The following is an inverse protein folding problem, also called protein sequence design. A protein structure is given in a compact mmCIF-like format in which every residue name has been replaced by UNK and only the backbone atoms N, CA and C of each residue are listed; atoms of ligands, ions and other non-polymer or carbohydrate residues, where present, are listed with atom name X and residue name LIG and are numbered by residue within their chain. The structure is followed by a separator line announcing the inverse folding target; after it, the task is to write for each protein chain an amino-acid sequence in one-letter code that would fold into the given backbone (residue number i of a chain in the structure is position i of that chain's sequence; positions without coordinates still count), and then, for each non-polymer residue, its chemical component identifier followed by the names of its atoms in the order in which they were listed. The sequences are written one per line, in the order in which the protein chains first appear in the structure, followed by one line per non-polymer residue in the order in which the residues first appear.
data_IF_240804252071
#
_entry.id   IF_240804252071
#
_cell.length_a   1.000
_cell.length_b   1.000
_cell.length_c   1.000
_cell.angle_alpha   90.00
_cell.angle_beta   90.00
_cell.angle_gamma   90.00
#
_symmetry.space_group_name_H-M   'P 1'
#
loop_
_entity.id
_entity.type
_entity.pdbx_description
1 polymer ?
#
# COMPACT_ATOMS: atom_id res chain seq x y z
N UNK A 1 -0.45 15.92 -19.05
CA UNK A 1 -0.63 14.62 -19.05
C UNK A 1 -2.08 14.96 -17.86
N UNK A 2 -2.82 14.35 -17.66
CA UNK A 2 -3.59 14.41 -15.93
C UNK A 2 -3.15 13.43 -15.35
N UNK A 3 -2.65 13.40 -14.10
CA UNK A 3 -2.42 12.63 -12.97
C UNK A 3 -3.86 12.27 -12.08
N UNK A 4 -4.33 11.43 -12.16
CA UNK A 4 -5.69 11.20 -11.31
C UNK A 4 -5.48 10.24 -10.07
N UNK A 5 -5.63 10.49 -8.97
CA UNK A 5 -5.72 9.67 -7.33
C UNK A 5 -6.98 8.90 -7.56
N UNK A 6 -6.70 7.62 -6.69
CA UNK A 6 -7.29 6.72 -6.51
C UNK A 6 -6.90 6.20 -4.85
N UNK A 7 -8.09 5.45 -4.01
CA UNK A 7 -7.51 4.73 -3.25
C UNK A 7 -7.61 3.53 -3.40
N UNK A 8 -6.66 2.43 -3.20
CA UNK A 8 -6.26 1.43 -3.25
C UNK A 8 -6.30 0.77 -1.67
N UNK A 9 -6.89 -0.49 -2.17
CA UNK A 9 -7.22 -1.39 -0.34
C UNK A 9 -6.05 -2.25 -0.68
N UNK A 10 -5.00 -2.74 0.01
CA UNK A 10 -4.10 -3.72 0.35
C UNK A 10 -4.19 -4.60 1.35
N UNK A 11 -4.42 -5.87 1.23
CA UNK A 11 -4.24 -6.76 2.51
C UNK A 11 -2.77 -7.72 1.93
N UNK A 12 -2.01 -7.21 3.35
CA UNK A 12 -0.76 -8.23 4.02
C UNK A 12 -1.46 -9.56 4.84
N UNK A 13 -0.70 -10.61 4.59
CA UNK A 13 -1.03 -11.56 5.40
C UNK A 13 0.62 -11.50 6.15
N UNK A 14 0.83 -11.77 7.37
CA UNK A 14 2.22 -11.89 8.03
C UNK A 14 2.24 -13.88 8.28
N UNK A 15 2.99 -14.01 8.60
CA UNK A 15 3.87 -15.61 8.98
C UNK A 15 3.20 -16.03 10.02
N UNK A 16 1.80 -15.46 11.06
CA UNK A 16 0.99 -15.94 11.73
C UNK A 16 -0.33 -16.06 11.11
N UNK A 17 -0.61 -16.30 10.11
CA UNK A 17 -1.73 -15.98 9.81
C UNK A 17 -3.22 -14.39 9.42
N UNK A 18 -1.68 -13.27 10.66
CA UNK A 18 -2.83 -12.35 10.40
C UNK A 18 -3.07 -11.45 9.56
N UNK A 19 -4.21 -11.32 9.14
CA UNK A 19 -4.31 -10.42 7.68
C UNK A 19 -4.65 -9.04 8.55
N UNK A 20 -3.60 -8.33 7.85
CA UNK A 20 -3.32 -6.67 8.24
C UNK A 20 -4.10 -5.76 6.82
N UNK A 21 -4.66 -4.71 6.79
CA UNK A 21 -5.78 -3.95 5.78
C UNK A 21 -4.92 -2.56 6.11
N UNK A 22 -4.13 -2.29 4.62
CA UNK A 22 -4.10 -0.93 4.77
C UNK A 22 -4.66 -0.48 2.92
N UNK A 23 -5.44 0.79 3.32
CA UNK A 23 -5.28 1.81 2.32
C UNK A 23 -4.69 3.20 1.63
N UNK A 24 -4.46 3.10 1.06
CA UNK A 24 -3.38 4.17 0.02
C UNK A 24 -4.06 4.90 -0.71
N UNK A 25 -3.63 6.40 -0.76
CA UNK A 25 -3.66 7.19 -2.15
C UNK A 25 -2.83 6.57 -3.44
N UNK A 26 -2.83 6.44 -4.34
CA UNK A 26 -2.40 5.95 -5.18
C UNK A 26 -2.72 7.06 -6.32
N UNK A 27 -1.41 7.53 -7.42
CA UNK A 27 -1.49 8.36 -8.69
C UNK A 27 -1.22 7.36 -9.86
N UNK A 28 -1.75 7.72 -11.32
CA UNK A 28 -1.97 7.00 -12.07
C UNK A 28 -0.45 6.26 -12.87
N UNK A 29 0.27 7.00 -12.34
CA UNK A 29 1.64 7.09 -12.57
C UNK A 29 2.48 6.60 -11.50
N UNK A 30 1.92 6.01 -10.37
CA UNK A 30 2.81 5.38 -9.33
C UNK A 30 2.66 3.76 -9.79
N UNK A 31 4.24 3.23 -9.65
CA UNK A 31 4.70 2.35 -9.96
C UNK A 31 4.46 1.05 -9.08
N UNK A 32 4.71 0.07 -9.54
CA UNK A 32 4.26 -1.11 -7.92
C UNK A 32 5.54 -0.89 -7.05
N UNK A 33 6.32 -0.71 -7.73
CA UNK A 33 7.90 -0.92 -6.77
C UNK A 33 7.51 0.58 -5.62
N UNK A 34 6.79 1.38 -6.00
CA UNK A 34 6.81 2.26 -5.20
C UNK A 34 5.58 2.38 -4.33
N UNK A 35 4.49 1.49 -4.58
CA UNK A 35 3.28 1.02 -3.83
C UNK A 35 3.70 0.00 -2.97
N UNK A 36 4.63 -1.29 -3.00
CA UNK A 36 5.51 -1.56 -2.08
C UNK A 36 5.99 -0.97 -0.77
N UNK A 37 6.43 0.11 -1.66
CA UNK A 37 8.21 0.77 -0.22
C UNK A 37 7.00 1.69 0.76
N UNK A 38 5.42 2.69 0.16
CA UNK A 38 5.24 3.08 0.72
C UNK A 38 4.19 1.65 1.87
N UNK A 39 3.80 0.80 1.60
CA UNK A 39 3.25 -0.40 2.27
C UNK A 39 4.11 -0.54 3.59
N UNK A 40 5.62 -0.75 3.11
CA UNK A 40 6.49 -1.20 3.85
C UNK A 40 6.39 -0.47 5.03
N UNK A 41 7.08 0.85 4.54
CA UNK A 41 6.91 1.88 5.60
C UNK A 41 5.45 1.84 6.42
N UNK A 42 4.51 1.83 5.78
CA UNK A 42 3.22 1.75 6.72
C UNK A 42 2.73 0.51 7.86
N UNK A 43 3.59 -0.76 7.58
CA UNK A 43 3.44 -1.93 8.09
C UNK A 43 4.66 -1.62 8.99
N UNK A 44 5.56 -1.33 9.21
CA UNK A 44 6.63 -1.02 10.17
C UNK A 44 5.68 -0.34 10.77
N UNK A 45 5.77 1.10 10.78
CA UNK A 45 4.85 1.64 11.63
C UNK A 45 3.99 1.61 12.42
N UNK A 46 3.55 0.46 12.51
CA UNK A 46 1.93 -0.54 12.85
C UNK A 46 2.65 -1.52 13.50
N UNK A 47 3.94 -2.21 14.11
CA UNK A 47 4.84 -2.84 14.67
C UNK A 47 5.17 -2.31 15.95
#
# INVERSE_FOLDING_TARGET
VLDFYGVMRFYFQDAEDKVTRKCIHIASTTITLDVIRILMEKLRADM
#
